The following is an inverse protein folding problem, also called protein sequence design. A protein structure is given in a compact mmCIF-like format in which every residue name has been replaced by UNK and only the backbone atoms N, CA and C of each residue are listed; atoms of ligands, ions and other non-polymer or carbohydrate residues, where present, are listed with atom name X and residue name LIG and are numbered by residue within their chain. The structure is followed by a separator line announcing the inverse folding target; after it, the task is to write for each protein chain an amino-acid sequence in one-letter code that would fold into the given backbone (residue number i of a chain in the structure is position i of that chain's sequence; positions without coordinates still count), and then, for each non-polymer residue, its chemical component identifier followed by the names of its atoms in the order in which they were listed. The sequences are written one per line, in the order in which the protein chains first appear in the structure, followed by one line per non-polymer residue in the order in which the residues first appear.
data_IF_174800087388
#
_entry.id   IF_174800087388
#
_cell.length_a   1.000
_cell.length_b   1.000
_cell.length_c   1.000
_cell.angle_alpha   90.00
_cell.angle_beta   90.00
_cell.angle_gamma   90.00
#
_symmetry.space_group_name_H-M   'P 1'
#
loop_
_entity.id
_entity.type
_entity.pdbx_description
1 polymer ?
#
# COMPACT_ATOMS: atom_id res chain seq x y z
N UNK A 1 3.75 -26.94 -9.66
CA UNK A 1 3.36 -25.74 -9.13
C UNK A 1 3.98 -25.57 -7.88
N UNK A 2 4.30 -24.46 -7.57
CA UNK A 2 5.38 -24.71 -6.27
C UNK A 2 4.91 -24.18 -5.21
N UNK A 3 4.96 -24.89 -3.84
CA UNK A 3 4.24 -24.50 -2.80
C UNK A 3 5.00 -23.34 -2.29
N UNK A 4 5.78 -22.72 -3.00
CA UNK A 4 6.31 -20.99 -2.35
C UNK A 4 5.34 -20.18 -3.04
N UNK A 5 4.58 -20.26 -4.28
CA UNK A 5 3.63 -19.10 -4.49
C UNK A 5 2.56 -19.08 -3.79
N UNK A 6 1.86 -19.59 -2.89
CA UNK A 6 1.43 -18.87 -1.93
C UNK A 6 1.69 -18.20 -0.98
N UNK A 7 2.83 -18.29 0.17
CA UNK A 7 3.06 -18.04 1.33
C UNK A 7 3.40 -15.89 0.39
N UNK A 8 4.07 -15.97 -0.73
CA UNK A 8 4.46 -14.54 -0.87
C UNK A 8 2.93 -13.57 -1.45
N UNK A 9 1.89 -14.42 -1.76
CA UNK A 9 0.55 -13.24 -1.69
C UNK A 9 -0.03 -12.95 -0.91
N UNK A 10 0.40 -13.87 0.06
CA UNK A 10 -0.43 -13.52 1.09
C UNK A 10 0.07 -12.68 2.12
N UNK A 11 2.05 -12.64 1.98
CA UNK A 11 2.47 -11.06 2.35
C UNK A 11 1.88 -9.94 2.01
N UNK A 12 2.24 -9.88 0.67
CA UNK A 12 1.93 -8.94 -0.44
C UNK A 12 0.16 -8.16 -0.18
N UNK A 13 -0.75 -9.31 0.18
CA UNK A 13 -1.95 -9.24 0.63
C UNK A 13 -2.61 -8.43 1.84
N UNK A 14 -1.26 -8.61 2.95
CA UNK A 14 -0.94 -8.01 4.17
C UNK A 14 -0.64 -6.27 4.10
N UNK A 15 0.38 -5.99 3.39
CA UNK A 15 1.57 -5.52 2.91
C UNK A 15 0.64 -4.52 2.16
N UNK A 16 -0.84 -4.82 1.51
CA UNK A 16 -1.66 -4.29 0.90
C UNK A 16 -2.93 -3.40 1.36
N UNK A 17 -3.46 -4.30 2.54
CA UNK A 17 -3.91 -3.63 3.79
C UNK A 17 -3.41 -2.87 4.58
N UNK A 18 -2.27 -2.78 5.27
CA UNK A 18 -1.32 -1.63 5.62
C UNK A 18 -0.62 -0.73 4.90
N UNK A 19 -0.79 -0.52 3.74
CA UNK A 19 -0.33 0.11 2.47
C UNK A 19 -2.05 1.49 2.60
N UNK A 20 -2.83 0.43 2.05
CA UNK A 20 -4.46 1.13 2.25
C UNK A 20 -4.60 2.08 3.54
N UNK A 21 -4.08 1.16 4.75
CA UNK A 21 -4.40 2.26 6.50
C UNK A 21 -3.35 3.42 6.27
N UNK A 22 -2.15 2.96 5.64
CA UNK A 22 -1.34 4.38 5.98
C UNK A 22 -2.21 5.55 4.54
N UNK A 23 -1.92 5.51 3.87
CA UNK A 23 -3.00 5.94 2.46
C UNK A 23 -4.05 6.80 2.91
N UNK A 24 -5.22 5.75 3.46
CA UNK A 24 -6.45 6.39 4.27
C UNK A 24 -5.91 7.18 5.02
N UNK A 25 -4.93 7.27 6.24
CA UNK A 25 -4.58 7.84 7.51
C UNK A 25 -4.09 9.41 7.04
N UNK A 26 -3.46 8.86 5.90
CA UNK A 26 -2.52 10.56 4.82
C UNK A 26 -4.02 11.37 4.57
N UNK A 27 -4.24 10.90 4.15
CA UNK A 27 -5.37 11.54 3.35
C UNK A 27 -6.51 12.18 4.08
N UNK A 28 -6.87 11.54 5.58
CA UNK A 28 -7.84 11.98 6.48
C UNK A 28 -7.02 13.08 6.70
N UNK A 29 -5.45 13.06 7.35
CA UNK A 29 -4.71 14.26 7.89
C UNK A 29 -4.80 15.67 6.97
N UNK A 30 -4.81 15.75 5.61
CA UNK A 30 -4.74 16.61 4.58
C UNK A 30 -6.21 17.76 5.09
N UNK A 31 -7.44 16.48 5.58
CA UNK A 31 -8.46 17.74 5.92
C UNK A 31 -8.03 18.30 7.49
N UNK A 32 -7.20 17.76 8.25
CA UNK A 32 -6.58 18.75 9.35
C UNK A 32 -5.77 19.49 9.39
N UNK A 33 -6.28 21.28 9.29
CA UNK A 33 -5.94 21.66 8.88
C UNK A 33 -4.78 22.69 9.88
N UNK A 34 -4.28 22.13 11.23
CA UNK A 34 -3.27 22.60 12.44
C UNK A 34 -2.13 21.51 11.70
N UNK A 35 -2.65 20.07 11.44
CA UNK A 35 -1.24 19.49 10.92
C UNK A 35 -0.76 20.23 9.71
N UNK A 36 -1.34 20.52 8.90
CA UNK A 36 -1.24 20.65 7.09
C UNK A 36 -0.09 22.05 7.45
N UNK A 37 -0.80 23.04 8.20
CA UNK A 37 0.21 24.25 8.00
C UNK A 37 1.71 24.22 8.75
N UNK A 38 1.92 23.17 9.23
CA UNK A 38 3.81 23.06 9.46
C UNK A 38 4.28 22.39 8.95
N UNK A 39 5.11 22.62 8.50
CA UNK A 39 6.24 21.49 7.52
C UNK A 39 6.29 20.33 8.11
N UNK A 40 6.73 19.79 9.49
CA UNK A 40 7.03 18.68 10.01
C UNK A 40 5.31 17.41 9.97
N UNK A 41 4.49 18.56 9.82
CA UNK A 41 3.09 17.58 9.49
C UNK A 41 2.67 17.80 7.73
N UNK A 42 3.35 18.12 7.07
CA UNK A 42 3.29 18.10 5.38
C UNK A 42 4.23 17.19 5.33
N UNK A 43 5.53 17.28 5.78
CA UNK A 43 6.38 15.86 5.33
C UNK A 43 5.55 14.41 6.24
N UNK A 44 4.98 14.50 6.99
CA UNK A 44 4.31 13.20 7.39
C UNK A 44 2.93 12.69 6.98
N UNK A 45 2.07 13.69 5.85
CA UNK A 45 1.34 13.72 5.36
C UNK A 45 1.90 12.96 3.87
N UNK A 46 2.87 14.00 3.56
CA UNK A 46 3.42 13.58 2.53
C UNK A 46 3.87 11.90 2.17
N UNK A 47 4.53 11.18 3.51
CA UNK A 47 5.22 10.29 3.57
C UNK A 47 3.99 9.19 3.54
N UNK A 48 3.13 9.34 4.56
CA UNK A 48 1.68 8.49 5.04
C UNK A 48 1.31 8.18 3.52
N UNK A 49 1.34 8.88 2.16
CA UNK A 49 0.77 8.92 1.12
C UNK A 49 1.29 8.39 0.47
N UNK A 50 2.60 8.75 0.34
CA UNK A 50 3.77 7.75 -0.57
C UNK A 50 3.89 6.70 -0.31
N UNK A 51 4.40 6.17 1.47
CA UNK A 51 4.64 4.95 1.42
C UNK A 51 3.34 3.99 1.45
N UNK A 52 2.33 4.40 1.69
CA UNK A 52 0.63 3.97 1.51
C UNK A 52 0.35 3.76 0.06
N UNK A 53 1.08 4.61 -0.94
CA UNK A 53 0.93 4.20 -2.65
C UNK A 53 1.61 2.93 -2.71
N UNK A 54 3.13 3.28 -2.53
CA UNK A 54 4.17 2.42 -2.51
C UNK A 54 4.00 0.68 -2.43
N UNK A 55 3.45 0.65 -0.72
CA UNK A 55 2.91 -0.64 -0.09
C UNK A 55 1.56 -1.31 -0.92
N UNK A 56 0.67 0.01 -1.64
CA UNK A 56 -0.36 -1.08 -2.13
C UNK A 56 0.30 -1.87 -3.40
N UNK A 57 0.71 -1.11 -4.17
CA UNK A 57 1.52 -1.36 -5.44
C UNK A 57 1.18 -3.18 -5.87
N UNK A 58 2.19 -4.02 -5.06
CA UNK A 58 3.05 -5.27 -5.25
C UNK A 58 1.85 -6.25 -5.42
N UNK A 59 0.53 -6.58 -4.56
CA UNK A 59 -0.32 -7.12 -4.81
C UNK A 59 -1.21 -6.97 -5.94
N UNK A 60 -1.59 -6.37 -6.39
CA UNK A 60 -2.55 -6.41 -7.82
C UNK A 60 -1.58 -6.85 -8.86
N UNK A 61 -0.22 -6.69 -8.69
CA UNK A 61 1.17 -6.64 -9.88
C UNK A 61 0.92 -8.43 -9.84
N UNK A 62 1.05 -9.22 -8.67
CA UNK A 62 1.28 -10.53 -8.03
C UNK A 62 -0.34 -11.37 -8.55
N UNK A 63 -1.36 -10.61 -8.17
CA UNK A 63 -2.53 -11.13 -8.52
C UNK A 63 -2.48 -11.46 -10.33
N UNK A 64 -2.18 -10.31 -10.68
CA UNK A 64 -2.23 -10.52 -12.35
C UNK A 64 -1.02 -11.78 -13.15
N UNK A 65 0.07 -11.59 -12.52
CA UNK A 65 1.18 -12.84 -12.55
C UNK A 65 0.48 -14.52 -12.05
N UNK A 66 -0.05 -14.48 -10.84
CA UNK A 66 -0.93 -14.80 -10.64
C UNK A 66 -1.90 -15.91 -11.44
N UNK A 67 -2.55 -14.85 -12.17
CA UNK A 67 -3.16 -15.46 -13.16
C UNK A 67 -3.11 -15.59 -14.40
N UNK A 68 -2.08 -15.24 -15.22
CA UNK A 68 -1.09 -15.40 -16.40
C UNK A 68 -0.63 -16.53 -16.13
N UNK A 69 0.03 -17.17 -14.93
CA UNK A 69 0.46 -18.19 -14.62
C UNK A 69 -0.53 -19.68 -14.70
N UNK A 70 -1.94 -19.68 -14.42
CA UNK A 70 -2.79 -20.41 -14.35
C UNK A 70 -3.18 -20.82 -15.71
N UNK A 71 -3.16 -19.75 -16.78
CA UNK A 71 -3.91 -19.99 -17.55
C UNK A 71 -2.91 -20.02 -18.72
N UNK A 72 -1.57 -20.39 -18.44
CA UNK A 72 -1.01 -21.17 -19.42
C UNK A 72 -1.03 -22.75 -19.30
#
# INVERSE_FOLDING_TARGET
MTQAQYPIIRVFKILHIIGLVLFLAGVISLFMTDIGQNVTGMVAISSLIGLGLVLVSPFPIALVFQWASKNK
#
